data_IF_756345012954
#
_entry.id   IF_756345012954
#
_cell.length_a   1.000
_cell.length_b   1.000
_cell.length_c   1.000
_cell.angle_alpha   90.00
_cell.angle_beta   90.00
_cell.angle_gamma   90.00
#
_symmetry.space_group_name_H-M   'P 1'
#
loop_
_entity.id
_entity.type
_entity.pdbx_description
1 polymer ?
#
# COMPACT_ATOMS: atom_id res chain seq x y z
N UNK A 1 18.98 2.84 -0.64
CA UNK A 1 19.36 2.09 -0.07
C UNK A 1 18.98 1.71 0.95
N UNK A 2 18.58 0.65 1.52
CA UNK A 2 18.34 0.00 2.43
C UNK A 2 19.69 -0.54 3.69
N UNK A 3 19.27 0.43 4.72
CA UNK A 3 20.65 0.13 5.88
C UNK A 3 20.94 -0.94 6.74
N UNK A 4 20.41 -2.27 6.05
CA UNK A 4 20.34 -3.22 6.66
C UNK A 4 19.81 -3.74 8.65
N UNK A 5 19.29 -2.22 9.06
CA UNK A 5 18.23 -2.45 10.27
C UNK A 5 17.10 -2.79 9.70
N UNK A 6 16.87 -3.55 9.69
CA UNK A 6 14.68 -4.47 9.37
C UNK A 6 13.97 -3.31 9.85
N UNK A 7 14.45 -3.13 10.95
CA UNK A 7 13.08 -2.25 11.89
C UNK A 7 13.10 -0.72 11.07
N UNK A 8 14.05 -0.22 10.96
CA UNK A 8 14.29 1.31 10.57
C UNK A 8 14.10 1.18 9.05
N UNK A 9 14.32 0.14 8.00
CA UNK A 9 13.77 0.29 6.82
C UNK A 9 12.54 -0.17 6.67
N UNK A 10 11.96 -0.80 7.72
CA UNK A 10 10.63 -1.30 7.48
C UNK A 10 10.04 0.08 7.81
N UNK A 11 10.46 0.98 8.99
CA UNK A 11 9.58 2.04 9.29
C UNK A 11 9.77 3.07 8.10
N UNK A 12 10.96 3.54 7.37
CA UNK A 12 10.83 4.29 6.11
C UNK A 12 10.04 3.77 4.81
N UNK A 13 9.90 2.59 4.86
CA UNK A 13 9.40 1.86 3.53
C UNK A 13 7.78 2.04 4.10
N UNK A 14 7.33 2.06 5.28
CA UNK A 14 6.00 2.13 6.01
C UNK A 14 5.19 3.34 5.26
N UNK A 15 5.89 4.53 5.87
CA UNK A 15 5.20 5.82 6.13
C UNK A 15 5.73 6.31 4.72
N UNK A 16 6.59 5.46 3.61
CA UNK A 16 6.31 5.98 2.04
C UNK A 16 5.33 5.38 1.42
N UNK A 17 4.65 4.05 1.91
CA UNK A 17 3.12 3.91 1.40
C UNK A 17 2.48 4.38 1.87
N UNK A 18 1.97 5.17 3.35
CA UNK A 18 1.10 6.07 3.64
C UNK A 18 1.04 7.39 2.85
N UNK A 19 2.12 7.82 2.75
CA UNK A 19 2.52 9.08 2.19
C UNK A 19 1.71 9.08 0.57
N UNK A 20 2.15 8.14 0.15
CA UNK A 20 1.49 7.40 -1.76
C UNK A 20 0.33 7.20 -1.27
N UNK A 21 -0.40 6.49 -0.51
CA UNK A 21 -2.19 6.64 -0.16
C UNK A 21 -2.29 7.68 0.06
N UNK A 22 -1.84 8.56 0.72
CA UNK A 22 -2.29 9.93 0.89
C UNK A 22 -2.51 10.51 -0.54
N UNK A 23 -1.77 10.58 -1.03
CA UNK A 23 -1.56 11.43 -2.33
C UNK A 23 -2.60 10.89 -3.07
N UNK A 24 -2.77 9.09 -3.45
CA UNK A 24 -3.57 8.44 -3.97
C UNK A 24 -5.25 9.22 -3.25
N UNK A 25 -5.76 8.72 -2.53
CA UNK A 25 -6.58 9.20 -2.05
C UNK A 25 -7.35 10.46 -2.77
N UNK A 26 -6.16 11.29 -2.63
CA UNK A 26 -6.29 13.21 -3.26
C UNK A 26 -6.44 13.27 -4.35
N UNK A 27 -6.08 12.44 -5.05
CA UNK A 27 -6.14 12.18 -6.40
C UNK A 27 -6.83 11.07 -7.69
N UNK A 28 -7.13 10.22 -7.04
CA UNK A 28 -7.72 9.13 -8.10
C UNK A 28 -9.26 9.61 -8.46
N UNK A 29 -9.36 9.26 -9.47
CA UNK A 29 -10.91 9.15 -9.89
C UNK A 29 -11.49 8.16 -9.17
N UNK A 30 -12.96 7.80 -8.99
CA UNK A 30 -13.84 6.97 -8.82
C UNK A 30 -13.57 5.67 -9.94
N UNK A 31 -13.13 4.53 -9.16
CA UNK A 31 -13.00 3.45 -10.28
C UNK A 31 -11.30 3.04 -10.03
N UNK A 32 -10.35 4.21 -9.83
CA UNK A 32 -9.24 4.57 -9.42
C UNK A 32 -8.37 2.97 -8.83
N UNK A 33 -7.14 2.67 -9.06
CA UNK A 33 -6.63 1.47 -8.54
C UNK A 33 -5.11 2.18 -7.90
N UNK A 34 -4.89 1.73 -6.70
CA UNK A 34 -3.58 1.84 -5.96
C UNK A 34 -3.02 0.81 -5.79
N UNK A 35 -1.33 0.70 -6.17
CA UNK A 35 -0.61 -0.36 -5.74
C UNK A 35 1.02 -0.10 -4.77
N UNK A 36 1.31 -0.38 -4.13
CA UNK A 36 2.34 -0.25 -3.12
C UNK A 36 3.09 -1.24 -2.81
N UNK A 37 4.29 -1.50 -2.85
CA UNK A 37 5.09 -2.64 -2.59
C UNK A 37 5.85 -1.96 -0.79
N UNK A 38 5.30 -3.77 -0.53
CA UNK A 38 5.05 -3.26 0.95
C UNK A 38 6.41 -4.70 1.63
N UNK A 39 7.16 -4.35 2.78
CA UNK A 39 7.37 -5.94 3.55
C UNK A 39 7.13 -6.07 4.82
N UNK A 40 6.92 -7.58 4.58
CA UNK A 40 6.21 -8.21 5.21
C UNK A 40 6.58 -7.66 7.20
N UNK A 41 6.05 -6.88 7.76
CA UNK A 41 6.33 -6.50 9.42
C UNK A 41 5.36 -6.23 10.45
N UNK A 42 3.92 -6.30 10.01
CA UNK A 42 3.16 -6.18 11.42
C UNK A 42 2.67 -4.51 11.27
N UNK A 43 3.56 -3.35 10.84
CA UNK A 43 2.96 -2.21 11.04
C UNK A 43 2.28 -1.47 10.12
N UNK A 44 1.53 -2.42 9.37
CA UNK A 44 0.59 -2.18 7.98
C UNK A 44 -0.59 -1.60 8.05
N UNK A 45 -1.23 -1.91 9.80
CA UNK A 45 -2.71 -2.20 9.67
C UNK A 45 -3.44 -1.18 9.56
N UNK A 46 -2.91 0.11 10.14
CA UNK A 46 -3.86 1.30 9.92
C UNK A 46 -3.70 1.84 8.43
N UNK A 47 -2.78 1.93 7.34
CA UNK A 47 -3.55 1.51 6.00
C UNK A 47 -3.95 0.74 5.38
N UNK A 48 -4.23 -0.39 6.49
CA UNK A 48 -4.87 -1.89 5.48
C UNK A 48 -6.18 -1.12 5.45
N UNK A 49 -6.83 -0.85 7.29
CA UNK A 49 -7.95 -0.15 7.42
C UNK A 49 -8.37 1.00 6.15
N UNK A 50 -7.25 1.71 6.61
CA UNK A 50 -7.71 2.96 5.58
C UNK A 50 -8.14 2.64 4.01
N UNK A 51 -7.49 1.54 3.44
CA UNK A 51 -7.55 1.21 2.15
C UNK A 51 -8.77 0.57 1.81
N UNK A 52 -9.00 -0.24 2.83
CA UNK A 52 -10.18 -0.76 3.19
C UNK A 52 -11.49 -0.26 2.92
N UNK A 53 -11.44 1.32 3.59
CA UNK A 53 -12.52 2.36 4.01
C UNK A 53 -12.82 2.81 2.58
N UNK A 54 -12.02 3.20 1.83
CA UNK A 54 -11.88 3.68 0.18
C UNK A 54 -11.55 3.08 -0.59
N UNK A 55 -11.55 1.90 -0.70
CA UNK A 55 -11.35 0.52 -2.01
C UNK A 55 -12.30 -0.07 -1.44
N UNK A 56 -12.66 -0.46 -2.83
CA UNK A 56 -14.06 -1.69 -2.94
C UNK A 56 -13.36 -3.32 -2.59
N UNK A 57 -12.07 -3.53 -2.65
CA UNK A 57 -11.23 -4.66 -2.11
C UNK A 57 -9.64 -4.33 -2.44
N UNK A 58 -8.75 -4.95 -1.33
CA UNK A 58 -7.51 -4.59 -0.67
C UNK A 58 -6.66 -6.30 -0.70
N UNK A 59 -5.97 -6.20 -1.45
CA UNK A 59 -5.22 -7.40 -1.57
C UNK A 59 -3.59 -7.33 -0.97
N UNK A 60 -2.98 -8.08 -0.69
CA UNK A 60 -1.81 -8.60 -0.39
C UNK A 60 -1.27 -9.64 -1.76
N UNK A 61 -0.47 -9.48 -2.48
CA UNK A 61 -0.16 -9.95 -4.11
C UNK A 61 1.35 -10.06 -3.71
N UNK A 62 1.93 -11.86 -3.87
CA UNK A 62 2.76 -12.05 -4.29
C UNK A 62 3.06 -11.94 -5.82
N UNK A 63 4.21 -11.69 -6.23
CA UNK A 63 4.61 -11.78 -7.50
C UNK A 63 5.30 -13.05 -8.00
N UNK A 64 4.82 -13.46 -9.19
CA UNK A 64 5.20 -14.22 -9.86
C UNK A 64 6.77 -14.91 -9.86
N UNK A 65 7.36 -14.02 -10.01
CA UNK A 65 8.62 -13.75 -10.36
C UNK A 65 9.83 -13.55 -9.06
N UNK A 66 8.96 -13.06 -7.94
CA UNK A 66 9.47 -12.76 -6.83
C UNK A 66 10.33 -14.17 -6.53
N UNK A 67 11.61 -13.95 -6.23
CA UNK A 67 12.44 -15.37 -5.93
C UNK A 67 11.74 -15.67 -4.59
N UNK A 68 12.00 -16.75 -4.35
CA UNK A 68 11.44 -17.69 -3.44
C UNK A 68 11.72 -16.69 -1.88
N UNK A 69 12.89 -16.45 -1.39
CA UNK A 69 13.82 -15.73 -0.87
C UNK A 69 13.88 -14.58 -0.64
N UNK A 70 12.84 -13.34 -1.83
CA UNK A 70 12.26 -12.24 -1.15
C UNK A 70 11.06 -12.44 -0.96
N UNK A 71 11.14 -11.31 0.42
CA UNK A 71 9.80 -10.61 0.92
C UNK A 71 9.01 -10.31 0.50
N UNK A 72 9.11 -9.54 -0.63
CA UNK A 72 8.32 -8.33 -1.44
C UNK A 72 6.59 -8.73 -1.63
N UNK A 73 6.11 -7.91 -0.71
CA UNK A 73 4.84 -8.37 -1.29
C UNK A 73 4.38 -6.86 -1.75
N UNK A 74 3.09 -7.09 -2.33
CA UNK A 74 2.61 -5.86 -2.66
C UNK A 74 1.01 -5.57 -2.01
N UNK A 75 0.91 -4.49 -2.31
CA UNK A 75 -0.55 -4.28 -1.12
C UNK A 75 -1.61 -3.52 -2.37
N UNK A 76 -1.89 -3.91 -3.14
CA UNK A 76 -3.35 -3.98 -4.16
C UNK A 76 -4.73 -3.36 -3.50
N UNK A 77 -4.95 -2.02 -3.72
CA UNK A 77 -6.26 -1.91 -3.34
C UNK A 77 -7.00 -1.40 -4.83
N UNK A 78 -8.02 -2.06 -4.75
CA UNK A 78 -9.35 -1.49 -6.13
C UNK A 78 -10.13 -1.73 -6.33
N UNK A 79 -10.42 -0.47 -6.96
CA UNK A 79 -11.67 0.58 -7.18
C UNK A 79 -11.63 1.40 -5.87
N UNK A 80 -11.54 2.22 -6.50
CA UNK A 80 -11.23 3.72 -5.59
C UNK A 80 -12.74 3.88 -5.55
N UNK A 81 -13.53 4.59 -4.13
CA UNK A 81 -14.89 4.49 -3.97
C UNK A 81 -15.37 6.07 -4.40
N UNK A 82 -14.46 7.22 -4.76
CA UNK A 82 -14.57 8.56 -4.23
C UNK A 82 -15.05 8.96 -2.66
N UNK A 83 -13.79 9.37 -2.13
CA UNK A 83 -14.44 9.76 -1.06
C UNK A 83 -15.43 11.19 -1.35
N UNK A 84 -16.43 11.32 -0.86
CA UNK A 84 -17.12 12.94 -0.65
C UNK A 84 -16.78 14.00 -0.81
N UNK A 85 -15.87 14.13 -1.74
CA UNK A 85 -15.16 15.63 -1.87
C UNK A 85 -14.40 15.71 -2.78
N UNK A 86 -15.48 15.63 -4.31
CA UNK A 86 -14.55 16.41 -5.96
C UNK A 86 -16.06 16.77 -6.01
N UNK A 87 -17.34 17.35 -6.07
CA UNK A 87 -17.87 17.63 -6.87
C UNK A 87 -17.54 19.17 -7.50
#
# INVERSE_FOLDING_TARGET
>A
PTTGHRRTDHIRTMYLCEVAADFALSVLKPGGHFLAKTFQGGAENELLARLKQNFRSVHHVKPPASRDESVELYLLAKDFKGGSGAG
#
